data_IF_200806429314
#
_entry.id   IF_200806429314
#
_cell.length_a   1.000
_cell.length_b   1.000
_cell.length_c   1.000
_cell.angle_alpha   90.00
_cell.angle_beta   90.00
_cell.angle_gamma   90.00
#
_symmetry.space_group_name_H-M   'P 1'
#
loop_
_entity.id
_entity.type
_entity.pdbx_description
1 polymer ?
#
# COMPACT_ATOMS: atom_id res chain seq x y z
N UNK A 1 -5.54 -4.90 15.51
CA UNK A 1 -4.61 -4.45 16.06
C UNK A 1 -4.88 -2.88 15.21
N UNK A 2 -4.75 -1.62 15.50
CA UNK A 2 -4.51 -0.35 14.91
C UNK A 2 -3.95 -0.21 13.58
N UNK A 3 -4.92 0.58 12.50
CA UNK A 3 -4.00 0.67 10.98
C UNK A 3 -3.76 2.26 11.24
N UNK A 4 -1.93 1.99 10.75
CA UNK A 4 -1.26 3.31 10.98
C UNK A 4 -1.62 3.99 9.48
N UNK A 5 -2.45 4.78 9.22
CA UNK A 5 -2.60 5.53 7.99
C UNK A 5 -1.61 7.03 8.09
N UNK A 6 -0.79 6.77 7.15
CA UNK A 6 -0.20 7.95 6.69
C UNK A 6 -0.95 8.77 5.60
N UNK A 7 -1.45 10.17 6.10
CA UNK A 7 -1.82 10.74 4.73
C UNK A 7 -1.17 11.89 4.52
N UNK A 8 -0.98 11.75 3.38
CA UNK A 8 0.03 12.81 2.73
C UNK A 8 -0.60 13.95 1.77
N UNK A 9 -0.54 15.23 2.45
CA UNK A 9 -1.20 16.02 1.69
C UNK A 9 -0.30 17.04 -0.03
N UNK A 10 -1.10 17.88 -0.60
CA UNK A 10 -0.10 18.26 -1.82
C UNK A 10 0.74 19.56 -1.30
N UNK A 11 0.67 19.54 0.05
CA UNK A 11 1.63 20.75 0.09
C UNK A 11 2.74 19.97 0.88
N UNK A 12 3.27 18.93 0.91
CA UNK A 12 4.49 18.44 1.02
C UNK A 12 4.18 17.35 2.89
N UNK A 13 3.11 17.97 3.49
CA UNK A 13 2.81 17.20 4.83
C UNK A 13 2.18 16.35 4.93
N UNK A 14 2.96 15.49 5.74
CA UNK A 14 2.33 14.16 6.08
C UNK A 14 2.15 13.76 7.71
N UNK A 15 1.01 13.83 7.55
CA UNK A 15 -0.03 12.96 8.86
C UNK A 15 -0.50 11.87 8.96
N UNK A 16 0.90 11.36 10.22
CA UNK A 16 0.22 9.93 10.85
C UNK A 16 -1.28 9.72 11.81
N UNK A 17 -1.63 8.68 11.70
CA UNK A 17 -2.87 8.94 12.30
C UNK A 17 -2.89 7.08 12.62
N UNK A 18 -3.59 6.82 13.85
CA UNK A 18 -3.79 5.64 14.44
C UNK A 18 -5.42 5.27 14.42
N UNK A 19 -5.59 4.50 13.20
CA UNK A 19 -6.97 4.18 13.82
C UNK A 19 -7.90 2.73 13.96
N UNK A 20 -8.87 2.25 14.38
CA UNK A 20 -9.47 1.18 14.10
C UNK A 20 -10.63 1.37 13.55
N UNK A 21 -10.21 0.96 11.94
CA UNK A 21 -11.46 1.10 11.15
C UNK A 21 -11.30 -0.25 10.25
N UNK A 22 -12.38 -0.59 9.97
CA UNK A 22 -12.61 -1.95 9.18
C UNK A 22 -13.30 -1.60 7.11
N UNK A 23 -13.21 -0.28 7.53
CA UNK A 23 -14.06 0.42 6.01
C UNK A 23 -13.32 0.27 4.72
N UNK A 24 -11.83 0.10 5.67
CA UNK A 24 -10.88 0.61 4.55
C UNK A 24 -10.46 -1.41 3.70
N UNK A 25 -10.74 -2.02 4.57
CA UNK A 25 -10.75 -3.74 4.07
C UNK A 25 -11.58 -3.59 2.74
N UNK A 26 -10.72 -4.31 1.64
CA UNK A 26 -11.36 -4.46 0.60
C UNK A 26 -11.23 -3.76 -0.63
N UNK A 27 -10.69 -2.89 -0.21
CA UNK A 27 -10.25 -1.47 -1.39
C UNK A 27 -9.22 -1.85 -2.01
N UNK A 28 -8.72 -1.34 -3.47
CA UNK A 28 -7.81 -1.45 -4.11
C UNK A 28 -6.82 -0.66 -4.55
N UNK A 29 -5.34 -0.56 -4.79
CA UNK A 29 -4.29 0.25 -4.32
C UNK A 29 -4.81 1.10 -5.81
N UNK A 30 -4.59 2.34 -5.89
CA UNK A 30 -5.06 3.31 -6.55
C UNK A 30 -6.77 4.02 -6.59
N UNK A 31 -7.73 2.62 -5.69
CA UNK A 31 -9.05 3.40 -5.42
C UNK A 31 -9.13 4.76 -4.82
N UNK A 32 -9.76 5.48 -5.04
CA UNK A 32 -10.53 6.33 -4.10
C UNK A 32 -11.06 6.42 -3.04
N UNK A 33 -11.52 6.92 -2.28
CA UNK A 33 -11.97 7.08 -1.16
C UNK A 33 -12.06 8.28 -0.44
N UNK A 34 -13.48 8.24 -0.30
CA UNK A 34 -13.82 9.41 0.54
C UNK A 34 -13.42 9.60 1.90
N UNK A 35 -13.04 11.21 2.33
CA UNK A 35 -12.20 11.46 4.02
C UNK A 35 -13.08 10.86 4.92
N UNK A 36 -14.91 10.60 4.54
CA UNK A 36 -15.58 10.58 5.59
C UNK A 36 -15.67 9.46 6.02
N UNK A 37 -15.28 8.09 5.44
CA UNK A 37 -14.83 7.09 5.25
C UNK A 37 -13.82 6.47 6.60
N UNK A 38 -12.77 7.40 6.57
CA UNK A 38 -11.68 7.76 7.37
C UNK A 38 -12.11 8.06 9.12
N UNK A 39 -12.32 9.33 8.53
CA UNK A 39 -13.08 9.91 9.86
C UNK A 39 -13.90 10.83 9.38
N UNK A 40 -14.95 11.07 10.44
CA UNK A 40 -16.08 12.03 10.20
C UNK A 40 -15.57 13.57 9.89
N UNK A 41 -14.10 13.78 10.57
CA UNK A 41 -13.34 15.42 10.83
C UNK A 41 -12.73 15.43 9.14
N UNK A 42 -12.92 14.35 8.01
CA UNK A 42 -12.04 14.36 7.10
C UNK A 42 -13.56 14.53 6.15
N UNK A 43 -14.81 15.05 6.37
CA UNK A 43 -15.58 14.98 5.52
C UNK A 43 -15.02 16.14 4.54
N UNK A 44 -15.43 16.00 2.76
CA UNK A 44 -15.38 16.61 1.73
C UNK A 44 -13.82 16.63 0.98
N UNK A 45 -12.86 15.41 1.90
CA UNK A 45 -11.60 15.38 0.86
C UNK A 45 -12.05 14.20 0.67
N UNK A 46 -10.80 13.97 -0.87
CA UNK A 46 -10.98 12.74 -1.70
C UNK A 46 -9.32 12.60 -1.36
N UNK A 47 -9.30 10.87 -0.85
CA UNK A 47 -7.41 10.45 -0.62
C UNK A 47 -8.03 9.76 -1.52
N UNK A 48 -6.56 9.02 -2.54
CA UNK A 48 -6.12 8.25 -2.95
C UNK A 48 -5.29 7.02 -2.39
N UNK A 49 -5.82 5.84 -2.35
CA UNK A 49 -4.21 4.87 -2.33
C UNK A 49 -3.76 4.71 -2.86
N UNK A 50 -2.31 5.35 -2.59
CA UNK A 50 -0.99 5.60 -3.03
C UNK A 50 -0.21 4.10 -2.45
N UNK A 51 -0.42 3.58 -1.98
CA UNK A 51 0.60 2.68 -1.43
C UNK A 51 -0.41 1.65 0.16
N UNK A 52 0.34 0.58 0.68
CA UNK A 52 0.16 -0.13 2.06
C UNK A 52 1.03 -0.77 2.47
N UNK A 53 0.93 -0.97 3.32
CA UNK A 53 2.32 -2.20 4.00
C UNK A 53 1.74 -3.32 5.28
N UNK A 54 2.26 -4.09 4.88
CA UNK A 54 1.81 -5.60 5.94
C UNK A 54 2.55 -5.50 6.89
N UNK A 55 2.01 -6.22 8.06
CA UNK A 55 3.07 -6.32 9.51
C UNK A 55 4.60 -6.50 9.72
N UNK A 56 4.45 -7.38 8.31
CA UNK A 56 6.29 -8.02 7.90
C UNK A 56 6.54 -6.77 6.91
N UNK A 57 6.30 -5.58 6.85
CA UNK A 57 6.33 -4.82 6.05
C UNK A 57 6.93 -5.08 4.32
N UNK A 58 6.10 -5.70 3.83
CA UNK A 58 5.62 -6.04 2.51
C UNK A 58 4.98 -5.18 1.97
N UNK A 59 5.49 -4.87 0.68
CA UNK A 59 4.42 -3.47 -0.24
C UNK A 59 3.39 -3.88 -0.96
N UNK A 60 2.51 -3.45 -0.71
CA UNK A 60 1.20 -3.74 -1.87
C UNK A 60 2.08 -3.41 -3.17
N UNK A 61 1.45 -4.64 -4.55
CA UNK A 61 1.62 -4.21 -5.31
C UNK A 61 0.46 -4.02 -6.43
N UNK A 62 0.57 -3.22 -7.85
CA UNK A 62 -0.87 -3.20 -8.49
C UNK A 62 -0.91 -4.32 -9.11
N UNK A 63 0.39 -4.75 -9.36
CA UNK A 63 -0.34 -6.16 -10.35
C UNK A 63 -0.38 -7.65 -9.76
N UNK A 64 0.04 -7.43 -8.63
CA UNK A 64 -0.65 -8.89 -8.00
C UNK A 64 -2.01 -8.25 -6.93
N UNK A 65 -3.03 -9.33 -7.47
CA UNK A 65 -4.49 -9.68 -7.09
C UNK A 65 -4.36 -10.26 -5.98
N UNK A 66 -5.39 -9.98 -5.03
CA UNK A 66 -5.58 -10.65 -4.05
C UNK A 66 -5.11 -10.51 -3.03
N UNK A 67 -6.54 -11.13 -1.88
CA UNK A 67 -6.08 -10.85 -0.43
C UNK A 67 -4.58 -11.70 0.14
N UNK A 68 -3.48 -11.16 0.19
CA UNK A 68 -2.29 -12.32 0.68
C UNK A 68 -1.04 -12.10 -0.13
N UNK A 69 0.15 -12.66 0.79
CA UNK A 69 0.90 -12.55 -0.07
C UNK A 69 1.25 -13.52 -1.14
N UNK A 70 2.01 -13.27 -1.91
CA UNK A 70 2.07 -13.63 -3.47
C UNK A 70 3.73 -13.78 -3.76
N UNK A 71 4.63 -14.87 -3.58
CA UNK A 71 5.59 -14.52 -4.09
C UNK A 71 6.10 -14.61 -5.87
N UNK A 72 6.46 -13.44 -6.12
CA UNK A 72 6.45 -12.86 -7.23
C UNK A 72 7.99 -12.67 -7.75
N UNK A 73 8.43 -12.73 -9.37
CA UNK A 73 9.78 -12.29 -9.23
C UNK A 73 9.84 -10.60 -9.96
N UNK A 74 10.70 -10.22 -8.60
CA UNK A 74 11.01 -8.58 -9.52
C UNK A 74 12.17 -8.26 -9.87
N UNK A 75 11.58 -7.32 -10.76
CA UNK A 75 12.85 -6.58 -11.30
C UNK A 75 13.45 -5.33 -10.55
N UNK A 76 14.22 -4.53 -11.31
CA UNK A 76 15.07 -3.58 -10.51
C UNK A 76 13.46 -2.25 -10.64
N UNK A 77 13.07 -1.78 -9.49
CA UNK A 77 11.86 -1.43 -9.26
C UNK A 77 11.36 -0.88 -8.30
N UNK A 78 9.63 -1.11 -7.97
CA UNK A 78 9.03 -1.28 -6.68
C UNK A 78 8.93 -2.36 -6.34
N UNK A 79 9.44 -2.19 -4.91
CA UNK A 79 10.00 -3.65 -4.39
C UNK A 79 11.16 -4.48 -4.49
N UNK A 80 11.61 -4.13 -4.89
CA UNK A 80 13.51 -4.14 -5.65
C UNK A 80 14.49 -3.40 -5.70
N UNK A 81 15.04 -2.44 -4.60
CA UNK A 81 15.87 -1.10 -4.95
C UNK A 81 17.28 -1.56 -5.35
N UNK A 82 17.99 -2.66 -5.49
CA UNK A 82 19.21 -3.43 -5.22
C UNK A 82 19.25 -4.31 -6.38
N UNK A 83 20.40 -3.83 -7.54
CA UNK A 83 20.26 -4.78 -8.68
C UNK A 83 20.78 -5.82 -8.14
N UNK A 84 20.13 -7.03 -8.43
CA UNK A 84 20.47 -8.57 -8.06
C UNK A 84 22.10 -8.71 -8.53
N UNK A 85 23.10 -8.88 -7.30
CA UNK A 85 24.59 -9.04 -7.71
C UNK A 85 24.78 -9.93 -8.69
N UNK A 86 24.01 -11.18 -9.13
CA UNK A 86 24.24 -11.75 -9.74
C UNK A 86 23.50 -11.81 -11.34
N UNK A 87 24.10 -11.93 -12.08
CA UNK A 87 23.19 -12.19 -13.26
C UNK A 87 22.64 -13.92 -13.60
N UNK A 88 21.38 -14.16 -14.03
CA UNK A 88 20.98 -15.24 -14.23
C UNK A 88 19.90 -16.27 -12.44
N UNK A 89 19.47 -15.17 -12.11
CA UNK A 89 18.11 -15.24 -11.00
C UNK A 89 16.78 -15.32 -12.38
N UNK A 90 16.84 -17.01 -12.33
CA UNK A 90 15.80 -17.86 -13.06
C UNK A 90 14.48 -17.77 -12.40
N UNK A 91 13.03 -17.45 -12.55
CA UNK A 91 11.80 -18.33 -12.08
C UNK A 91 11.88 -19.30 -11.74
N UNK A 92 11.39 -19.68 -10.35
CA UNK A 92 11.30 -20.60 -10.04
C UNK A 92 9.54 -21.10 -9.77
N UNK A 93 8.90 -21.14 -11.14
CA UNK A 93 7.49 -21.52 -11.03
C UNK A 93 7.29 -22.72 -10.27
N UNK A 94 6.68 -22.42 -9.00
CA UNK A 94 5.88 -23.63 -8.58
C UNK A 94 4.51 -24.45 -9.72
#
# INVERSE_FOLDING_TARGET
MPFKINIASKEGNTFKLELETEEIVGKNLHDKIEGKMILPDLEGYEFEITGASDKSGFTAMKDVSGIGKKKVLLTYGKGMKKRPKREGKKKQSN
#
